data_IF_658000444930
#
_entry.id   IF_658000444930
#
_cell.length_a   1.000
_cell.length_b   1.000
_cell.length_c   1.000
_cell.angle_alpha   90.00
_cell.angle_beta   90.00
_cell.angle_gamma   90.00
#
_symmetry.space_group_name_H-M   'P 1'
#
loop_
_entity.id
_entity.type
_entity.pdbx_description
1 polymer ?
#
# COMPACT_ATOMS: atom_id res chain seq x y z
N UNK A 1 8.29 -5.95 0.91
CA UNK A 1 7.68 -5.22 0.32
C UNK A 1 7.58 -4.70 -1.43
N UNK A 2 8.49 -5.70 -1.57
CA UNK A 2 8.14 -6.33 -3.48
C UNK A 2 6.59 -7.04 -3.61
N UNK A 3 6.40 -7.65 -3.02
CA UNK A 3 5.02 -8.66 -2.66
C UNK A 3 3.51 -7.76 -2.69
N UNK A 4 4.11 -6.51 -1.84
CA UNK A 4 2.84 -5.63 -1.77
C UNK A 4 3.03 -4.62 -3.26
N UNK A 5 3.36 -3.75 -3.27
CA UNK A 5 3.61 -3.44 -4.83
C UNK A 5 3.46 -4.17 -6.07
N UNK A 6 3.62 -5.51 -6.39
CA UNK A 6 3.32 -6.70 -7.24
C UNK A 6 1.47 -6.68 -6.83
N UNK A 7 1.23 -7.04 -5.43
CA UNK A 7 -0.39 -7.09 -5.33
C UNK A 7 -1.18 -6.13 -5.70
N UNK A 8 -0.59 -4.64 -5.83
CA UNK A 8 -1.47 -3.49 -5.86
C UNK A 8 -1.13 -3.79 -6.94
N UNK A 9 -0.08 -3.70 -7.90
CA UNK A 9 -0.24 -3.73 -9.56
C UNK A 9 -1.49 -4.81 -10.16
N UNK A 10 -1.78 -5.97 -9.48
CA UNK A 10 -2.63 -6.83 -9.84
C UNK A 10 -3.70 -6.33 -9.59
N UNK A 11 -4.49 -5.71 -8.49
CA UNK A 11 -5.41 -5.13 -8.10
C UNK A 11 -5.49 -4.08 -8.91
N UNK A 12 -5.00 -2.81 -9.36
CA UNK A 12 -5.49 -2.13 -10.48
C UNK A 12 -5.45 -2.77 -11.90
N UNK A 13 -4.80 -3.45 -11.91
CA UNK A 13 -5.07 -4.64 -13.47
C UNK A 13 -6.26 -4.94 -13.69
N UNK A 14 -6.82 -5.48 -12.45
CA UNK A 14 -8.58 -6.52 -12.18
C UNK A 14 -9.47 -5.55 -12.12
N UNK A 15 -9.29 -4.44 -11.08
CA UNK A 15 -10.42 -3.61 -10.39
C UNK A 15 -10.04 -2.13 -10.61
N UNK A 16 -9.07 -2.06 -11.28
CA UNK A 16 -8.99 -0.37 -11.69
C UNK A 16 -8.92 0.66 -10.22
N UNK A 17 -8.37 1.52 -10.12
CA UNK A 17 -7.38 2.30 -9.35
C UNK A 17 -8.04 2.39 -8.12
N UNK A 18 -9.54 3.07 -8.08
CA UNK A 18 -10.18 3.46 -7.16
C UNK A 18 -10.52 1.79 -5.96
N UNK A 19 -11.07 1.28 -6.52
CA UNK A 19 -11.04 0.06 -5.47
C UNK A 19 -9.81 -0.92 -5.47
N UNK A 20 -8.41 -0.51 -5.73
CA UNK A 20 -7.52 -1.26 -5.74
C UNK A 20 -6.81 -0.44 -4.77
N UNK A 21 -6.85 0.98 -4.74
CA UNK A 21 -6.61 2.24 -3.48
C UNK A 21 -7.22 1.48 -2.02
N UNK A 22 -8.58 1.13 -2.16
CA UNK A 22 -9.26 1.09 -0.51
C UNK A 22 -9.02 -0.42 -0.84
N UNK A 23 -8.79 -1.49 -0.70
CA UNK A 23 -8.31 -2.94 -0.57
C UNK A 23 -6.58 -3.00 -0.18
N UNK A 24 -6.07 -2.25 -0.73
CA UNK A 24 -4.67 -2.15 -0.52
C UNK A 24 -4.49 -1.16 0.88
N UNK A 25 -5.60 -0.27 1.31
CA UNK A 25 -5.24 0.78 2.76
C UNK A 25 -6.01 -0.87 3.65
N UNK A 26 -6.50 -1.91 3.39
CA UNK A 26 -6.76 -2.94 4.46
C UNK A 26 -5.78 -4.25 4.15
N UNK A 27 -5.06 -4.47 3.07
CA UNK A 27 -3.97 -5.60 2.87
C UNK A 27 -2.37 -4.62 3.59
N UNK A 28 -2.04 -3.75 3.45
CA UNK A 28 -1.51 -2.94 3.86
C UNK A 28 -0.48 -3.35 5.09
N UNK A 29 -1.47 -3.54 6.27
CA UNK A 29 -1.25 -4.05 7.50
C UNK A 29 -0.81 -5.03 7.67
N UNK A 30 -1.02 -6.35 6.82
CA UNK A 30 -0.03 -7.55 6.61
C UNK A 30 1.37 -7.44 6.15
N UNK A 31 1.72 -6.81 5.83
CA UNK A 31 3.10 -6.60 5.23
C UNK A 31 4.09 -5.86 5.97
N UNK A 32 3.60 -4.55 6.46
CA UNK A 32 4.22 -4.19 7.52
C UNK A 32 4.25 -4.07 9.04
N UNK A 33 3.91 -5.20 9.70
CA UNK A 33 3.78 -5.99 10.96
C UNK A 33 5.01 -6.06 11.37
N UNK A 34 5.44 -5.42 12.72
CA UNK A 34 6.83 -5.93 12.54
C UNK A 34 7.77 -5.03 12.69
N UNK A 35 7.87 -3.82 11.32
CA UNK A 35 8.29 -2.39 11.08
C UNK A 35 8.02 -1.57 12.14
N UNK A 36 9.65 -0.76 12.49
CA UNK A 36 9.53 0.23 13.10
C UNK A 36 8.53 1.67 12.24
N UNK A 37 7.89 1.91 12.84
CA UNK A 37 7.27 3.19 12.39
C UNK A 37 6.06 2.75 11.19
N UNK A 38 5.82 1.24 11.42
CA UNK A 38 4.07 0.87 11.02
C UNK A 38 3.18 1.83 11.14
N UNK A 39 3.19 1.84 12.42
CA UNK A 39 1.94 2.85 12.73
C UNK A 39 1.43 4.07 11.92
N UNK A 40 2.86 4.59 11.61
CA UNK A 40 2.66 6.41 10.91
C UNK A 40 2.91 5.99 9.36
N UNK A 41 3.36 4.62 8.82
CA UNK A 41 3.14 4.19 7.51
C UNK A 41 1.57 4.08 7.45
N UNK A 42 0.85 3.26 8.21
CA UNK A 42 -0.22 2.66 8.13
C UNK A 42 -1.42 4.24 8.34
N UNK A 43 -1.03 4.74 8.95
CA UNK A 43 -1.69 6.16 8.79
C UNK A 43 -2.07 6.86 7.67
N UNK A 44 -0.46 6.86 7.21
CA UNK A 44 -0.17 7.61 6.01
C UNK A 44 -1.43 6.75 4.78
N UNK A 45 -0.90 5.60 4.25
CA UNK A 45 -1.52 4.69 3.48
C UNK A 45 -3.16 4.73 3.50
N UNK A 46 -3.74 4.78 4.61
CA UNK A 46 -5.15 4.93 5.11
C UNK A 46 -5.50 5.90 4.86
N UNK A 47 -4.76 6.97 4.57
CA UNK A 47 -5.43 8.24 4.04
C UNK A 47 -4.86 8.57 2.31
N UNK A 48 -4.34 7.73 1.89
CA UNK A 48 -3.82 7.67 0.69
C UNK A 48 -5.14 7.61 -0.69
N UNK A 49 -5.14 8.34 -1.49
CA UNK A 49 -6.31 8.41 -2.25
C UNK A 49 -5.42 8.05 -4.03
N UNK A 50 -4.54 7.92 -4.56
CA UNK A 50 -4.00 7.45 -5.34
C UNK A 50 -3.32 6.58 -5.24
N UNK A 51 -3.00 5.87 -6.78
CA UNK A 51 -2.11 4.59 -6.18
C UNK A 51 -0.96 5.11 -6.53
N UNK A 52 -0.04 6.72 -6.99
CA UNK A 52 0.75 6.95 -6.91
C UNK A 52 1.07 7.13 -5.42
N UNK A 53 0.51 7.96 -4.32
CA UNK A 53 0.77 7.88 -2.94
C UNK A 53 0.86 6.40 -2.37
N UNK A 54 -0.09 5.51 -2.53
CA UNK A 54 0.38 4.14 -2.84
C UNK A 54 1.58 3.50 -2.52
N UNK A 55 2.26 3.45 -4.08
CA UNK A 55 3.25 3.18 -4.42
C UNK A 55 4.62 4.12 -3.66
N UNK A 56 4.77 5.11 -3.68
CA UNK A 56 5.61 6.10 -2.63
C UNK A 56 5.15 5.69 -1.35
N UNK A 57 4.42 5.58 -0.65
CA UNK A 57 4.52 5.10 0.63
C UNK A 57 4.97 3.37 0.80
N UNK A 58 4.74 2.56 0.12
CA UNK A 58 5.23 1.58 0.18
C UNK A 58 6.65 1.35 -0.14
N UNK A 59 7.16 2.01 -1.74
CA UNK A 59 8.61 2.30 -1.98
C UNK A 59 9.36 2.85 -1.15
N UNK A 60 9.01 3.99 0.44
CA UNK A 60 10.12 4.28 1.31
C UNK A 60 9.97 2.84 2.19
N UNK A 61 9.33 1.78 2.01
CA UNK A 61 10.12 0.54 2.63
C UNK A 61 11.41 -0.25 2.52
N UNK A 62 11.64 0.19 1.42
CA UNK A 62 13.12 -0.72 0.69
C UNK A 62 14.14 0.38 0.80
N UNK A 63 14.34 1.23 2.15
CA UNK A 63 15.37 1.72 1.51
C UNK A 63 15.89 1.56 3.13
#
# INVERSE_FOLDING_TARGET
>A
VTMALRHFDLLIKNKGENVAVREMRKHTAWYIKGLRGAARLREAVNRAETQEEIKNLLGQLLN
#
